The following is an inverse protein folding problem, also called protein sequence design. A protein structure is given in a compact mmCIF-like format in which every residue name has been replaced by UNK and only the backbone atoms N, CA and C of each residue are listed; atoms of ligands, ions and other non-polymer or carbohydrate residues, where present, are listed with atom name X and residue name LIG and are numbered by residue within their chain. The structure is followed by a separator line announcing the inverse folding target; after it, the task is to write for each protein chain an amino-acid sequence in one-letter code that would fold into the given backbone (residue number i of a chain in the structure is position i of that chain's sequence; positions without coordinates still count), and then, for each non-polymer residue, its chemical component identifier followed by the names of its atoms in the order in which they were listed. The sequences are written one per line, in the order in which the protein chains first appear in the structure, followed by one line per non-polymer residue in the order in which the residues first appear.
data_IF_276296968166
#
_entry.id   IF_276296968166
#
_cell.length_a   1.000
_cell.length_b   1.000
_cell.length_c   1.000
_cell.angle_alpha   90.00
_cell.angle_beta   90.00
_cell.angle_gamma   90.00
#
_symmetry.space_group_name_H-M   'P 1'
#
loop_
_entity.id
_entity.type
_entity.pdbx_description
1 polymer ?
#
# COMPACT_ATOMS: atom_id res chain seq x y z
N UNK A 1 3.37 -33.81 19.47
CA UNK A 1 3.63 -31.78 19.39
C UNK A 1 5.14 -31.44 19.15
N UNK A 2 5.34 -31.30 18.32
CA UNK A 2 6.64 -30.36 18.33
C UNK A 2 7.32 -29.77 19.51
N UNK A 3 7.96 -30.48 20.12
CA UNK A 3 8.52 -29.12 21.23
C UNK A 3 9.06 -27.97 21.03
N UNK A 4 8.77 -26.99 21.39
CA UNK A 4 9.10 -25.52 21.43
C UNK A 4 10.13 -24.87 21.59
N UNK A 5 10.97 -25.12 20.36
CA UNK A 5 12.29 -24.19 21.19
C UNK A 5 12.84 -22.65 21.72
N UNK A 6 13.37 -22.78 22.48
CA UNK A 6 12.99 -21.20 22.98
C UNK A 6 14.88 -20.97 22.90
N UNK A 7 14.57 -19.92 22.59
CA UNK A 7 16.73 -19.29 22.56
C UNK A 7 16.60 -17.85 23.44
N UNK A 8 17.44 -18.05 24.70
CA UNK A 8 16.95 -16.36 25.33
C UNK A 8 18.19 -16.02 25.54
N UNK A 9 18.78 -15.13 25.30
CA UNK A 9 19.97 -13.78 26.25
C UNK A 9 19.50 -12.77 26.59
N UNK A 10 20.73 -12.42 27.69
CA UNK A 10 20.47 -10.99 28.27
C UNK A 10 21.65 -10.10 27.63
N UNK A 11 20.89 -8.98 27.05
CA UNK A 11 22.01 -7.88 26.20
C UNK A 11 22.10 -6.30 27.25
N UNK A 12 23.25 -6.04 27.13
CA UNK A 12 23.16 -4.90 27.72
C UNK A 12 23.83 -3.75 27.07
N UNK A 13 23.19 -2.63 27.12
CA UNK A 13 23.34 -0.95 26.46
C UNK A 13 24.66 -0.70 27.09
N UNK A 14 25.54 0.15 26.50
CA UNK A 14 26.73 0.54 27.28
C UNK A 14 26.65 1.83 28.04
N UNK A 15 25.69 1.94 28.99
CA UNK A 15 25.45 2.21 30.13
C UNK A 15 25.04 1.05 31.37
N UNK A 16 25.06 -0.18 30.78
CA UNK A 16 25.15 -1.53 31.33
C UNK A 16 23.94 -1.80 31.88
N UNK A 17 22.62 -1.28 31.36
CA UNK A 17 20.85 -1.80 31.50
C UNK A 17 20.92 -2.96 30.82
N UNK A 18 20.36 -3.77 31.44
CA UNK A 18 19.99 -5.21 30.77
C UNK A 18 19.19 -5.33 30.39
N UNK A 19 18.97 -6.27 29.09
CA UNK A 19 17.43 -6.64 28.30
C UNK A 19 17.57 -7.75 27.86
N UNK A 20 16.43 -8.72 28.50
CA UNK A 20 16.28 -9.86 28.04
C UNK A 20 15.65 -10.06 26.75
N UNK A 21 16.32 -10.81 25.52
CA UNK A 21 15.54 -11.01 24.07
C UNK A 21 15.27 -12.58 24.44
N UNK A 22 14.49 -12.53 23.44
CA UNK A 22 13.98 -14.06 23.69
C UNK A 22 12.89 -14.39 21.89
N UNK A 23 14.12 -15.56 21.54
CA UNK A 23 13.07 -16.12 20.37
C UNK A 23 12.67 -17.52 20.19
N UNK A 24 11.68 -18.06 19.65
CA UNK A 24 10.90 -18.97 19.59
C UNK A 24 11.36 -19.59 18.31
N UNK A 25 11.77 -20.80 18.06
CA UNK A 25 11.99 -21.57 17.05
C UNK A 25 12.52 -21.07 16.11
N UNK A 26 13.84 -20.37 16.53
CA UNK A 26 15.08 -19.93 16.24
C UNK A 26 16.45 -20.94 16.44
N UNK A 27 16.21 -21.66 16.53
CA UNK A 27 17.86 -22.66 17.42
C UNK A 27 19.56 -21.98 16.39
N UNK A 28 19.13 -21.51 14.95
CA UNK A 28 20.22 -21.16 14.46
C UNK A 28 20.92 -19.69 14.46
N UNK A 29 19.87 -18.55 15.26
CA UNK A 29 20.55 -17.37 15.93
C UNK A 29 21.31 -17.47 17.06
N UNK A 30 21.90 -19.07 17.73
CA UNK A 30 22.52 -19.58 18.73
C UNK A 30 24.03 -19.68 18.20
N UNK A 31 23.95 -19.59 16.76
CA UNK A 31 25.48 -19.67 16.50
C UNK A 31 26.08 -18.18 15.97
N UNK A 32 24.85 -17.78 15.10
CA UNK A 32 25.03 -15.82 15.12
C UNK A 32 25.43 -14.76 15.80
N UNK A 33 25.12 -15.14 17.60
CA UNK A 33 25.00 -14.57 18.57
C UNK A 33 26.58 -14.86 19.22
N UNK A 34 27.63 -13.94 19.09
CA UNK A 34 28.26 -14.07 19.49
C UNK A 34 28.69 -13.21 20.97
N UNK A 35 29.14 -13.81 22.37
CA UNK A 35 29.25 -12.86 23.18
C UNK A 35 30.09 -11.76 23.12
N UNK A 36 30.20 -10.82 23.76
CA UNK A 36 31.28 -9.08 23.25
C UNK A 36 30.69 -8.74 22.29
N UNK A 37 29.95 -9.02 21.28
CA UNK A 37 29.85 -8.30 19.69
C UNK A 37 28.62 -7.25 20.08
N UNK A 38 28.89 -6.40 19.59
CA UNK A 38 28.25 -5.41 19.55
C UNK A 38 27.05 -5.76 18.13
N UNK A 39 25.48 -5.41 18.47
CA UNK A 39 24.31 -5.52 17.17
C UNK A 39 23.10 -4.61 17.71
N UNK A 40 22.35 -4.05 17.09
CA UNK A 40 21.43 -3.22 16.88
C UNK A 40 20.12 -4.69 17.13
N UNK A 41 19.20 -4.28 18.08
CA UNK A 41 17.81 -5.41 18.56
C UNK A 41 16.83 -4.19 17.64
N UNK A 42 15.89 -4.74 17.04
CA UNK A 42 14.67 -4.20 16.64
C UNK A 42 13.71 -4.71 17.14
N UNK A 43 12.77 -4.92 17.59
CA UNK A 43 11.53 -5.35 18.28
C UNK A 43 10.43 -5.04 19.38
N UNK A 44 9.48 -5.15 19.86
CA UNK A 44 8.28 -4.77 20.50
C UNK A 44 8.93 -5.42 21.73
N UNK A 45 8.38 -4.44 22.60
CA UNK A 45 8.61 -4.73 24.34
C UNK A 45 7.70 -4.88 24.98
N UNK A 46 7.89 -6.21 25.21
CA UNK A 46 6.38 -7.00 26.33
C UNK A 46 7.03 -6.87 27.92
N UNK A 47 6.13 -6.80 28.69
CA UNK A 47 5.85 -6.54 30.32
C UNK A 47 5.89 -7.60 30.60
N UNK A 48 6.49 -8.79 31.30
CA UNK A 48 6.29 -10.30 31.48
C UNK A 48 7.30 -10.33 33.21
N UNK A 49 6.06 -10.55 34.15
CA UNK A 49 6.57 -11.03 35.60
C UNK A 49 6.84 -9.74 35.89
N UNK A 50 6.92 -8.33 35.75
CA UNK A 50 7.61 -7.39 36.54
C UNK A 50 8.40 -6.47 35.11
N UNK A 51 9.36 -7.32 34.63
CA UNK A 51 10.16 -6.74 33.76
C UNK A 51 9.90 -6.47 32.35
N UNK A 52 10.72 -6.27 31.45
CA UNK A 52 10.67 -5.95 29.99
C UNK A 52 11.19 -7.17 29.54
N UNK A 53 10.83 -7.56 28.45
CA UNK A 53 11.30 -8.66 27.69
C UNK A 53 11.62 -8.19 25.64
N UNK A 54 12.05 -8.06 25.57
CA UNK A 54 11.95 -8.25 24.02
C UNK A 54 12.12 -9.38 23.42
N UNK A 55 10.80 -9.48 22.59
CA UNK A 55 9.83 -11.25 21.80
C UNK A 55 10.18 -10.59 20.35
N UNK A 56 10.95 -11.67 19.89
CA UNK A 56 11.03 -12.30 18.62
C UNK A 56 12.11 -11.24 17.78
N UNK A 57 13.08 -10.10 18.53
CA UNK A 57 13.95 -9.11 17.83
C UNK A 57 14.61 -9.48 16.96
N UNK A 58 14.17 -8.68 15.70
CA UNK A 58 15.51 -8.71 14.33
C UNK A 58 16.79 -8.14 14.93
N UNK A 59 17.60 -9.08 14.76
CA UNK A 59 19.09 -8.58 15.18
C UNK A 59 19.97 -8.24 13.71
N UNK A 60 20.50 -7.13 13.97
CA UNK A 60 21.43 -6.66 12.69
C UNK A 60 22.32 -6.44 13.75
N UNK A 61 23.83 -7.03 12.68
CA UNK A 61 25.38 -6.75 12.79
C UNK A 61 25.06 -4.90 12.91
N UNK A 62 26.41 -3.89 13.13
CA UNK A 62 26.34 -2.47 12.97
C UNK A 62 26.58 -2.29 11.71
N UNK A 63 27.10 -3.00 11.13
CA UNK A 63 27.52 -2.80 9.65
C UNK A 63 26.34 -2.88 8.85
N UNK A 64 25.53 -4.00 8.85
CA UNK A 64 23.79 -3.90 8.48
C UNK A 64 23.24 -2.92 9.09
N UNK A 65 23.43 -2.98 9.61
CA UNK A 65 22.50 -1.51 10.48
C UNK A 65 22.70 0.04 10.11
N UNK A 66 24.15 -0.04 9.83
CA UNK A 66 24.68 1.55 9.51
C UNK A 66 23.69 1.35 7.85
N UNK A 67 23.34 0.39 7.25
CA UNK A 67 23.23 0.27 5.72
C UNK A 67 21.32 0.91 5.88
N UNK A 68 20.99 0.34 6.66
CA UNK A 68 19.44 0.91 6.75
C UNK A 68 19.10 2.15 7.38
N UNK A 69 19.91 3.11 8.14
CA UNK A 69 20.32 3.90 8.56
C UNK A 69 19.57 5.12 7.74
N UNK A 70 18.94 6.05 7.47
CA UNK A 70 18.22 6.70 7.01
C UNK A 70 17.81 6.02 5.53
N UNK A 71 17.05 4.89 5.42
CA UNK A 71 16.37 4.42 4.30
C UNK A 71 15.05 3.98 4.50
N UNK A 72 13.87 3.83 4.29
CA UNK A 72 12.98 3.96 4.24
C UNK A 72 12.91 2.47 3.60
N UNK A 73 11.86 1.26 4.23
CA UNK A 73 12.07 -0.03 4.09
C UNK A 73 10.71 -0.46 3.64
N UNK A 74 10.72 -1.27 2.77
CA UNK A 74 9.21 -1.43 2.13
C UNK A 74 8.55 -2.52 3.06
N UNK A 75 7.40 -2.45 3.88
CA UNK A 75 7.23 -3.77 4.37
C UNK A 75 5.00 -3.90 3.36
N UNK A 76 5.69 -5.48 3.06
CA UNK A 76 4.83 -5.93 2.15
C UNK A 76 4.07 -6.67 2.88
N UNK A 77 2.31 -7.17 2.75
CA UNK A 77 1.61 -8.30 2.85
C UNK A 77 2.40 -9.14 3.27
N UNK A 78 2.04 -10.23 3.95
CA UNK A 78 2.98 -11.55 3.76
C UNK A 78 2.07 -12.57 4.35
N UNK A 79 2.09 -13.57 3.64
CA UNK A 79 1.34 -15.15 4.07
C UNK A 79 2.59 -16.04 4.94
N UNK A 80 1.53 -16.86 5.42
CA UNK A 80 2.36 -18.16 6.34
C UNK A 80 4.07 -18.84 5.33
N UNK A 81 4.83 -18.65 6.29
CA UNK A 81 6.17 -19.01 5.16
C UNK A 81 7.02 -18.00 4.74
N UNK A 82 6.40 -16.45 4.36
CA UNK A 82 7.25 -15.89 3.92
C UNK A 82 8.12 -14.50 4.84
N UNK A 83 9.18 -14.12 4.54
CA UNK A 83 9.64 -12.75 5.60
C UNK A 83 9.38 -11.47 4.35
N UNK A 84 9.35 -10.66 5.16
CA UNK A 84 9.63 -9.46 4.44
C UNK A 84 10.79 -9.17 3.83
N UNK A 85 11.72 -9.54 4.65
CA UNK A 85 13.24 -9.73 3.76
C UNK A 85 13.25 -10.73 2.47
N UNK A 86 12.38 -11.43 2.63
CA UNK A 86 12.24 -12.75 1.15
C UNK A 86 11.67 -11.58 -0.08
N UNK A 87 11.10 -11.09 0.67
CA UNK A 87 9.81 -10.53 -0.53
C UNK A 87 10.25 -9.34 -1.13
N UNK A 88 11.17 -8.72 0.13
CA UNK A 88 11.95 -7.47 -0.28
C UNK A 88 13.09 -7.27 -1.31
N UNK A 89 14.29 -8.64 -0.86
CA UNK A 89 14.92 -9.31 -2.04
C UNK A 89 14.87 -9.68 -3.10
N UNK A 90 13.37 -10.49 -3.50
CA UNK A 90 12.96 -11.35 -4.60
C UNK A 90 12.49 -9.69 -5.04
N UNK A 91 11.80 -8.54 -5.38
CA UNK A 91 11.24 -7.18 -5.40
C UNK A 91 12.32 -7.15 -5.98
N UNK A 92 13.75 -6.71 -5.16
CA UNK A 92 14.62 -5.75 -5.57
C UNK A 92 15.69 -6.49 -6.69
N UNK A 93 15.72 -7.89 -6.50
CA UNK A 93 16.08 -8.53 -7.84
C UNK A 93 15.67 -8.50 -9.49
N UNK A 94 14.08 -8.43 -8.97
CA UNK A 94 13.35 -8.13 -10.26
C UNK A 94 13.12 -6.61 -10.96
N UNK A 95 13.43 -5.95 -10.15
CA UNK A 95 13.68 -4.31 -10.51
C UNK A 95 15.02 -3.87 -11.24
N UNK A 96 16.49 -4.86 -10.76
CA UNK A 96 17.41 -4.65 -11.09
C UNK A 96 17.55 -5.56 -12.26
N UNK A 97 16.92 -6.47 -12.40
CA UNK A 97 17.32 -7.62 -13.75
C UNK A 97 15.88 -7.24 -14.99
N UNK A 98 14.92 -6.59 -14.72
CA UNK A 98 13.76 -6.17 -15.95
C UNK A 98 13.56 -4.61 -15.59
N UNK A 99 14.58 -4.11 -15.22
CA UNK A 99 14.62 -2.58 -15.69
C UNK A 99 14.14 -2.35 -16.98
N UNK A 100 14.51 -2.68 -17.84
CA UNK A 100 14.55 -2.50 -19.14
C UNK A 100 12.90 -2.95 -19.87
N UNK A 101 12.47 -3.74 -18.82
CA UNK A 101 11.20 -4.17 -19.25
C UNK A 101 10.10 -3.74 -18.83
N UNK A 102 10.28 -2.58 -17.84
CA UNK A 102 9.02 -1.53 -17.73
C UNK A 102 8.51 -1.26 -18.47
N UNK A 103 7.14 -0.69 -18.20
CA UNK A 103 6.25 -0.19 -19.08
C UNK A 103 6.98 1.34 -19.84
N UNK A 104 6.84 1.64 -20.95
CA UNK A 104 7.20 3.15 -21.67
C UNK A 104 5.90 4.03 -21.11
N UNK A 105 6.78 5.32 -20.62
CA UNK A 105 5.94 6.48 -20.68
C UNK A 105 4.78 6.75 -21.03
N UNK A 106 3.65 6.35 -20.80
CA UNK A 106 2.26 6.37 -21.67
C UNK A 106 1.57 7.87 -21.29
N UNK A 107 1.72 8.72 -20.22
CA UNK A 107 1.43 9.94 -19.48
C UNK A 107 1.94 10.59 -20.58
N UNK A 108 1.08 12.16 -21.35
CA UNK A 108 1.96 12.99 -22.28
C UNK A 108 2.81 13.93 -21.31
N UNK A 109 3.75 14.39 -21.67
CA UNK A 109 4.55 15.06 -20.99
C UNK A 109 4.03 16.72 -20.76
N UNK A 110 3.04 17.40 -21.37
CA UNK A 110 2.05 18.03 -21.10
C UNK A 110 1.35 18.35 -19.54
N UNK A 111 0.54 16.91 -19.97
CA UNK A 111 -0.19 16.37 -18.29
C UNK A 111 0.59 16.33 -17.32
N UNK A 112 2.25 15.33 -17.93
CA UNK A 112 3.30 15.13 -16.75
C UNK A 112 3.74 16.61 -16.01
N UNK A 113 3.69 17.65 -16.80
CA UNK A 113 3.96 18.96 -16.36
C UNK A 113 3.89 19.74 -15.57
N UNK A 114 1.95 19.70 -16.27
CA UNK A 114 0.96 20.15 -15.49
C UNK A 114 0.37 19.63 -13.81
N UNK A 115 0.80 18.18 -14.00
CA UNK A 115 0.51 17.99 -12.72
C UNK A 115 1.78 17.26 -11.73
N UNK A 116 3.08 18.03 -12.36
CA UNK A 116 3.93 17.46 -11.63
C UNK A 116 4.23 16.50 -11.28
N UNK A 117 4.28 15.37 -12.14
CA UNK A 117 4.23 14.06 -12.07
C UNK A 117 5.35 13.48 -12.69
N UNK A 118 6.51 12.45 -11.49
CA UNK A 118 7.42 12.01 -11.77
C UNK A 118 7.04 10.80 -13.40
N UNK A 119 8.20 10.42 -13.71
CA UNK A 119 8.60 9.29 -14.59
C UNK A 119 8.07 7.60 -13.98
N UNK A 120 7.25 6.99 -14.81
CA UNK A 120 6.52 6.31 -14.36
C UNK A 120 7.91 5.25 -13.76
N UNK A 121 8.81 4.68 -14.52
CA UNK A 121 10.17 3.78 -13.99
C UNK A 121 10.57 4.18 -13.19
N UNK A 122 10.63 5.32 -12.52
CA UNK A 122 11.19 5.89 -11.56
C UNK A 122 10.02 5.95 -10.17
N UNK A 123 9.07 5.89 -10.70
CA UNK A 123 8.05 5.77 -9.57
C UNK A 123 8.12 4.67 -9.03
N UNK A 124 7.93 3.74 -10.24
CA UNK A 124 8.08 1.95 -9.82
C UNK A 124 9.11 1.54 -8.87
N UNK A 125 10.04 2.13 -9.23
CA UNK A 125 11.39 1.80 -8.45
C UNK A 125 11.35 2.31 -7.16
N UNK A 126 11.35 3.57 -7.09
CA UNK A 126 11.40 4.56 -5.74
C UNK A 126 10.24 4.19 -4.77
N UNK A 127 8.62 3.93 -5.48
CA UNK A 127 7.83 3.47 -4.36
C UNK A 127 8.13 2.33 -3.26
N UNK A 128 8.95 1.43 -3.94
CA UNK A 128 10.06 0.19 -2.94
C UNK A 128 10.80 0.17 -2.44
N UNK A 129 11.63 1.58 -3.47
CA UNK A 129 13.57 1.50 -2.91
C UNK A 129 13.80 2.94 -2.61
N UNK A 130 12.45 3.51 -1.98
CA UNK A 130 13.20 5.63 -1.78
C UNK A 130 13.83 5.37 -1.29
N UNK A 131 15.24 6.23 -2.00
CA UNK A 131 16.53 7.33 -1.72
C UNK A 131 16.21 8.38 -0.54
N UNK A 132 14.86 8.84 -0.75
CA UNK A 132 14.28 10.33 0.07
C UNK A 132 12.82 10.18 0.23
N UNK A 133 12.01 10.94 1.03
CA UNK A 133 10.92 11.19 1.40
C UNK A 133 10.35 11.54 0.17
N UNK A 134 11.05 12.30 -0.29
CA UNK A 134 10.65 13.35 -1.58
C UNK A 134 10.29 12.61 -2.71
N UNK A 135 11.14 11.03 -2.68
CA UNK A 135 11.35 10.27 -4.47
C UNK A 135 9.94 9.79 -3.61
N UNK A 136 9.74 9.02 -2.30
CA UNK A 136 8.52 8.10 -1.65
C UNK A 136 6.90 8.71 -2.40
N UNK A 137 7.29 10.20 -1.75
CA UNK A 137 5.78 11.53 -2.50
C UNK A 137 5.42 11.76 -3.55
N UNK A 138 6.62 12.01 -4.25
CA UNK A 138 6.86 11.69 -6.01
C UNK A 138 6.01 10.55 -6.59
N UNK A 139 6.71 9.47 -6.36
CA UNK A 139 6.11 8.09 -7.01
C UNK A 139 4.78 8.11 -5.90
N UNK A 140 4.59 7.99 -4.88
CA UNK A 140 3.12 7.95 -4.47
C UNK A 140 2.21 8.45 -5.37
N UNK A 141 2.52 9.81 -5.17
CA UNK A 141 1.73 10.62 -6.18
C UNK A 141 1.10 10.31 -7.76
N UNK A 142 2.53 9.91 -8.69
CA UNK A 142 2.47 9.15 -9.46
C UNK A 142 1.79 8.27 -9.85
N UNK A 143 1.43 6.81 -8.99
CA UNK A 143 0.86 5.87 -9.20
C UNK A 143 -0.42 5.98 -8.69
N UNK A 144 -1.22 6.90 -7.35
CA UNK A 144 -2.19 7.64 -7.42
C UNK A 144 -3.01 7.71 -8.45
N UNK A 145 -2.10 9.23 -8.92
CA UNK A 145 -3.25 9.56 -10.59
C UNK A 145 -2.87 9.02 -11.59
N UNK A 146 -2.03 7.44 -12.06
CA UNK A 146 -2.07 6.71 -12.59
C UNK A 146 -3.82 6.08 -12.68
N UNK A 147 -3.92 5.44 -11.26
CA UNK A 147 -4.76 4.86 -10.79
C UNK A 147 -6.33 5.20 -11.17
N UNK A 148 -6.00 6.50 -10.57
CA UNK A 148 -7.70 7.45 -10.88
C UNK A 148 -7.65 7.80 -11.91
N UNK A 149 -6.69 8.18 -12.99
CA UNK A 149 -6.71 8.08 -14.18
C UNK A 149 -7.70 7.16 -15.32
N UNK A 150 -7.00 5.90 -15.20
CA UNK A 150 -7.39 4.47 -15.88
C UNK A 150 -8.84 4.22 -15.14
N UNK A 151 -9.28 4.39 -13.81
CA UNK A 151 -10.29 4.90 -13.03
C UNK A 151 -11.94 5.27 -13.65
N UNK A 152 -11.13 6.26 -14.24
CA UNK A 152 -11.78 7.51 -14.50
C UNK A 152 -12.43 7.50 -16.06
N UNK A 153 -11.14 6.90 -16.97
CA UNK A 153 -11.13 6.39 -18.52
C UNK A 153 -11.78 5.39 -18.48
N UNK A 154 -11.91 4.29 -17.74
CA UNK A 154 -13.02 3.18 -17.90
C UNK A 154 -14.22 3.45 -17.55
N UNK A 155 -14.42 4.56 -16.76
CA UNK A 155 -16.20 4.72 -16.41
C UNK A 155 -16.63 5.90 -18.02
N UNK A 156 -15.72 6.38 -18.28
CA UNK A 156 -16.56 7.10 -19.28
C UNK A 156 -16.23 6.28 -20.24
N UNK A 157 -15.54 5.52 -20.68
CA UNK A 157 -15.85 4.78 -21.82
C UNK A 157 -16.68 3.65 -21.66
N UNK A 158 -17.27 3.20 -20.36
CA UNK A 158 -18.34 2.55 -20.23
C UNK A 158 -19.84 3.94 -20.54
N UNK A 159 -19.87 4.65 -19.96
CA UNK A 159 -20.85 5.94 -19.94
C UNK A 159 -20.80 5.91 -21.45
N UNK A 160 -20.19 6.20 -22.47
CA UNK A 160 -20.17 6.31 -23.68
C UNK A 160 -20.67 5.23 -24.61
N UNK A 161 -20.26 4.06 -24.69
CA UNK A 161 -21.20 3.04 -24.83
C UNK A 161 -22.80 2.89 -24.62
N UNK A 162 -22.84 2.91 -23.06
CA UNK A 162 -24.22 3.04 -22.47
C UNK A 162 -25.09 4.49 -23.57
N UNK A 163 -24.87 5.37 -23.92
CA UNK A 163 -24.77 6.10 -24.24
C UNK A 163 -25.72 6.03 -25.75
N UNK A 164 -25.27 5.05 -26.53
CA UNK A 164 -25.76 4.67 -27.93
C UNK A 164 -26.55 3.61 -27.71
N UNK A 165 -27.08 2.93 -26.69
CA UNK A 165 -28.33 2.13 -26.39
C UNK A 165 -29.68 2.94 -26.73
N UNK A 166 -30.11 2.44 -27.66
CA UNK A 166 -31.23 3.18 -28.17
C UNK A 166 -32.64 2.39 -27.28
N UNK A 167 -33.21 3.00 -26.18
CA UNK A 167 -34.35 2.94 -25.80
C UNK A 167 -35.14 2.11 -26.37
N UNK A 168 -35.70 0.75 -26.04
CA UNK A 168 -36.74 0.18 -27.02
C UNK A 168 -37.80 0.33 -26.81
N UNK A 169 -37.85 1.42 -25.05
CA UNK A 169 -39.53 1.79 -24.94
C UNK A 169 -39.53 2.87 -25.46
N UNK A 170 -40.00 3.42 -26.16
CA UNK A 170 -40.80 4.95 -26.26
C UNK A 170 -41.93 5.06 -25.12
N UNK A 171 -41.52 6.30 -24.18
CA UNK A 171 -42.19 6.98 -23.73
C UNK A 171 -43.21 8.19 -24.10
N UNK A 172 -44.08 7.82 -24.12
CA UNK A 172 -45.34 8.55 -24.56
C UNK A 172 -45.87 9.57 -23.56
N UNK A 173 -45.68 10.77 -24.16
CA UNK A 173 -46.29 11.62 -23.12
C UNK A 173 -48.34 11.54 -23.22
N UNK A 174 -48.61 11.47 -22.01
CA UNK A 174 -50.33 10.64 -21.80
C UNK A 174 -50.80 11.49 -20.92
N UNK A 175 -52.27 12.20 -21.44
CA UNK A 175 -52.70 12.97 -20.53
C UNK A 175 -53.38 12.38 -19.09
N UNK A 176 -53.34 10.84 -19.01
CA UNK A 176 -53.05 10.20 -18.12
C UNK A 176 -52.44 10.19 -17.06
N UNK A 177 -50.92 10.49 -17.19
CA UNK A 177 -49.83 10.93 -16.58
C UNK A 177 -50.00 12.40 -15.77
N UNK A 178 -50.22 13.16 -16.41
CA UNK A 178 -50.31 14.55 -15.94
C UNK A 178 -51.84 14.76 -15.22
N UNK A 179 -52.89 13.79 -15.36
CA UNK A 179 -53.76 13.51 -14.39
C UNK A 179 -53.58 13.03 -13.10
N UNK A 180 -52.34 11.78 -13.28
CA UNK A 180 -52.22 11.19 -12.30
C UNK A 180 -51.71 11.80 -11.31
N UNK A 181 -50.88 12.88 -11.83
CA UNK A 181 -49.77 13.76 -10.60
C UNK A 181 -50.59 14.87 -10.05
N UNK A 182 -51.77 15.47 -10.71
CA UNK A 182 -52.82 16.41 -10.49
C UNK A 182 -53.42 15.97 -9.59
N UNK A 183 -53.91 14.30 -9.52
CA UNK A 183 -54.61 13.86 -7.96
C UNK A 183 -54.08 13.27 -7.09
N UNK A 184 -52.53 13.40 -6.96
CA UNK A 184 -51.63 13.52 -5.84
C UNK A 184 -52.32 14.09 -4.82
N UNK A 185 -51.90 13.21 -3.80
CA UNK A 185 -52.14 13.91 -2.36
C UNK A 185 -51.09 14.80 -1.69
N UNK A 186 -50.12 15.05 -2.52
CA UNK A 186 -49.19 16.17 -2.20
C UNK A 186 -48.03 16.41 -3.63
N UNK A 187 -47.47 17.37 -2.99
CA UNK A 187 -47.00 17.90 -4.01
C UNK A 187 -45.74 17.78 -4.47
N UNK A 188 -45.01 17.23 -5.74
CA UNK A 188 -44.15 17.03 -6.32
C UNK A 188 -42.94 17.82 -5.86
N UNK A 189 -42.30 17.44 -5.39
CA UNK A 189 -40.51 18.59 -4.61
C UNK A 189 -40.23 19.12 -6.37
N UNK A 190 -39.15 20.57 -6.50
CA UNK A 190 -38.72 20.88 -7.58
C UNK A 190 -38.13 20.04 -8.50
N UNK A 191 -37.33 19.21 -7.66
CA UNK A 191 -36.53 18.09 -8.29
C UNK A 191 -37.17 17.14 -8.97
N UNK A 192 -38.54 17.07 -8.43
CA UNK A 192 -39.12 15.40 -8.96
C UNK A 192 -39.52 16.50 -10.36
N UNK A 193 -39.82 17.42 -10.18
CA UNK A 193 -40.69 18.25 -11.35
C UNK A 193 -40.10 18.20 -12.40
N UNK A 194 -38.09 18.75 -12.28
CA UNK A 194 -37.20 18.96 -13.00
C UNK A 194 -36.85 17.55 -13.91
N UNK A 195 -37.28 16.12 -12.67
CA UNK A 195 -36.81 15.47 -13.52
C UNK A 195 -37.92 14.57 -14.32
N UNK A 196 -38.80 15.17 -13.99
CA UNK A 196 -40.38 14.69 -14.99
C UNK A 196 -40.34 15.25 -16.15
N UNK A 197 -39.98 16.45 -16.29
CA UNK A 197 -39.74 17.24 -17.64
C UNK A 197 -38.82 16.80 -18.66
N UNK A 198 -37.70 16.52 -18.07
CA UNK A 198 -36.53 15.64 -18.52
C UNK A 198 -37.25 14.48 -19.00
N UNK A 199 -37.76 13.90 -18.25
CA UNK A 199 -38.01 12.50 -19.28
C UNK A 199 -39.29 12.68 -20.14
N UNK A 200 -40.41 13.42 -20.21
CA UNK A 200 -41.19 13.60 -20.80
C UNK A 200 -40.98 14.21 -22.75
#
# INVERSE_FOLDING_TARGET
TPRMKVLSTVVRDEQGTSLKCTWFNMPFLRSSLKPGAHYVFHGQLAKKKGSFVLEQPQMYTMAAYAQLQGSMQPIYPLTKGLSNKTVAKAVKQALEKYDTCLEKEYIPVDIRSAYQLAEHNFAVQRIHFPQSQEDYLQSRKRLAFEEFFLFVLAVRNMKEKNTHRLNEYRILNDARTDKFISELEFELTDAQKKTWEEIK
#
